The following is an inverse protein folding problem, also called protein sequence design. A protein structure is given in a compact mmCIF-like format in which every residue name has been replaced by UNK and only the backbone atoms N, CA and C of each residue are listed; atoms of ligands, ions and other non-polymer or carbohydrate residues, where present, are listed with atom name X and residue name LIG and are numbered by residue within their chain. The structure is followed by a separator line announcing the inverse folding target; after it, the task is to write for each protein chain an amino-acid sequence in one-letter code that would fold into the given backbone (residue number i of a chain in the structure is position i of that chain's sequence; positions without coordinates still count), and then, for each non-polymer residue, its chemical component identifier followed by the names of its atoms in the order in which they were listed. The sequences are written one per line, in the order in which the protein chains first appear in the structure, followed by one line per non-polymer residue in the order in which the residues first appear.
data_IF_771584211234
#
_entry.id   IF_771584211234
#
_cell.length_a   1.000
_cell.length_b   1.000
_cell.length_c   1.000
_cell.angle_alpha   90.00
_cell.angle_beta   90.00
_cell.angle_gamma   90.00
#
_symmetry.space_group_name_H-M   'P 1'
#
loop_
_entity.id
_entity.type
_entity.pdbx_description
1 polymer ?
#
# COMPACT_ATOMS: atom_id res chain seq x y z
N UNK A 1 24.98 6.75 -0.06
CA UNK A 1 24.84 5.71 0.23
C UNK A 1 23.29 5.16 0.31
N UNK A 2 22.40 5.22 -0.58
CA UNK A 2 20.67 5.42 -0.29
C UNK A 2 20.63 3.91 -0.19
N UNK A 3 19.69 3.42 0.59
CA UNK A 3 19.33 2.27 0.75
C UNK A 3 17.64 1.59 -0.47
N UNK A 4 17.81 0.84 -0.85
CA UNK A 4 16.80 -0.12 -1.67
C UNK A 4 15.44 0.41 -1.68
N UNK A 5 14.88 0.48 -2.72
CA UNK A 5 13.77 1.08 -2.69
C UNK A 5 12.19 -0.45 -2.39
N UNK A 6 13.03 -1.25 -2.13
CA UNK A 6 12.39 -2.58 -2.38
C UNK A 6 11.35 -3.56 -1.42
N UNK A 7 11.06 -2.60 -0.12
CA UNK A 7 9.98 -3.03 0.75
C UNK A 7 9.08 -2.17 1.43
N UNK A 8 8.12 -1.67 0.60
CA UNK A 8 7.09 -0.74 0.71
C UNK A 8 5.80 -1.15 0.85
N UNK A 9 5.57 -1.00 2.29
CA UNK A 9 3.99 -1.70 2.72
C UNK A 9 2.46 -0.68 2.39
N UNK A 10 1.83 -1.16 1.90
CA UNK A 10 0.43 0.22 1.31
C UNK A 10 -1.02 -0.73 2.24
N UNK A 11 -1.54 0.45 2.36
CA UNK A 11 -2.70 0.53 3.66
C UNK A 11 -3.73 1.37 2.57
N UNK A 12 -4.80 0.75 2.56
CA UNK A 12 -6.35 2.05 2.03
C UNK A 12 -6.87 2.24 3.16
N UNK A 13 -7.09 3.84 3.48
CA UNK A 13 -7.98 4.42 4.31
C UNK A 13 -9.18 3.94 3.46
N UNK A 14 -10.58 4.37 3.51
CA UNK A 14 -11.50 3.67 2.52
C UNK A 14 -11.73 5.08 1.53
N UNK A 15 -12.63 4.46 0.25
CA UNK A 15 -13.48 5.33 -0.23
C UNK A 15 -12.99 5.41 -1.76
N UNK A 16 -13.75 4.45 -2.82
CA UNK A 16 -14.13 4.52 -3.84
C UNK A 16 -15.15 3.66 -4.67
N UNK A 17 -16.34 3.62 -4.47
CA UNK A 17 -17.37 2.63 -5.19
C UNK A 17 -17.14 3.48 -6.93
N UNK A 18 -17.50 2.65 -7.84
CA UNK A 18 -18.04 3.36 -9.00
C UNK A 18 -18.49 2.13 -10.13
N UNK A 19 -19.17 2.07 -10.35
CA UNK A 19 -20.28 0.56 -11.47
C UNK A 19 -19.31 1.22 -13.03
N UNK A 20 -19.35 -0.03 -13.55
CA UNK A 20 -19.06 -0.41 -14.89
C UNK A 20 -20.53 -0.18 -15.87
N UNK A 21 -19.82 0.94 -17.07
CA UNK A 21 -21.19 0.70 -18.62
C UNK A 21 -19.94 1.56 -19.28
N UNK A 22 -19.68 0.94 -20.69
CA UNK A 22 -19.27 0.81 -21.84
C UNK A 22 -18.82 2.80 -22.32
N UNK A 23 -17.59 2.72 -22.73
CA UNK A 23 -16.76 3.22 -23.41
C UNK A 23 -15.48 2.85 -23.86
N UNK A 24 -14.69 3.41 -25.36
CA UNK A 24 -13.69 3.03 -25.90
C UNK A 24 -12.66 3.48 -24.76
N UNK A 25 -12.02 2.70 -23.97
CA UNK A 25 -11.01 3.55 -23.34
C UNK A 25 -9.96 3.62 -23.63
N UNK A 26 -9.22 5.18 -23.80
CA UNK A 26 -7.81 5.54 -24.47
C UNK A 26 -6.94 4.75 -23.43
N UNK A 27 -5.50 4.34 -23.89
CA UNK A 27 -4.81 3.56 -23.38
C UNK A 27 -4.03 4.45 -22.77
N UNK A 28 -4.32 5.05 -21.62
CA UNK A 28 -3.77 5.45 -20.55
C UNK A 28 -4.00 4.37 -19.71
N UNK A 29 -2.68 3.85 -18.90
CA UNK A 29 -2.65 2.15 -18.49
C UNK A 29 -3.42 2.60 -16.92
N UNK A 30 -4.50 2.40 -17.06
CA UNK A 30 -5.89 2.51 -15.60
C UNK A 30 -5.03 2.30 -14.79
N UNK A 31 -4.73 2.68 -13.53
CA UNK A 31 -4.67 2.23 -12.07
C UNK A 31 -5.90 1.39 -12.01
N UNK A 32 -5.71 -0.16 -11.24
CA UNK A 32 -6.68 -0.38 -11.26
C UNK A 32 -6.52 -1.68 -10.09
N UNK A 33 -7.02 -2.03 -9.25
CA UNK A 33 -7.15 -3.15 -8.28
C UNK A 33 -7.52 -4.41 -8.59
N UNK A 34 -7.02 -5.49 -7.90
CA UNK A 34 -7.61 -6.90 -7.88
C UNK A 34 -7.74 -6.99 -6.54
N UNK A 35 -8.12 -8.31 -6.18
CA UNK A 35 -8.13 -8.94 -5.27
C UNK A 35 -7.03 -10.18 -5.34
N UNK A 36 -6.32 -10.20 -4.76
CA UNK A 36 -5.46 -11.38 -4.70
C UNK A 36 -5.42 -12.87 -4.31
N UNK A 37 -5.43 -13.36 -5.64
CA UNK A 37 -5.64 -14.75 -5.26
C UNK A 37 -4.70 -15.30 -4.71
N UNK A 38 -3.38 -14.94 -3.55
CA UNK A 38 -2.78 -15.26 -2.67
C UNK A 38 -2.90 -14.73 -1.53
N UNK A 39 -2.28 -15.57 -0.30
CA UNK A 39 -2.22 -15.06 1.00
C UNK A 39 -1.32 -14.35 0.97
N UNK A 40 -0.83 -12.77 1.42
CA UNK A 40 0.13 -12.02 1.69
C UNK A 40 0.10 -11.72 3.21
N UNK A 41 1.68 -12.02 3.28
CA UNK A 41 2.51 -11.61 4.02
C UNK A 41 3.59 -10.70 4.32
N UNK A 42 3.35 -9.53 5.08
CA UNK A 42 4.83 -8.57 5.08
C UNK A 42 5.34 -8.58 6.88
N UNK A 43 6.65 -9.12 6.07
CA UNK A 43 7.47 -9.19 7.23
C UNK A 43 8.54 -8.34 7.85
N UNK A 44 8.78 -7.92 8.76
CA UNK A 44 10.17 -7.00 9.10
C UNK A 44 10.56 -6.99 9.96
N UNK A 45 12.24 -6.81 10.02
CA UNK A 45 13.05 -7.43 11.83
C UNK A 45 12.31 -8.59 12.38
N UNK A 46 11.70 -9.56 11.40
CA UNK A 46 10.90 -10.86 12.06
C UNK A 46 9.95 -10.61 12.42
N UNK A 47 9.69 -9.67 12.54
CA UNK A 47 7.94 -9.62 12.95
C UNK A 47 6.97 -9.34 11.68
N UNK A 48 5.85 -9.95 12.06
CA UNK A 48 4.78 -9.57 10.66
C UNK A 48 4.18 -8.61 11.22
N UNK A 49 3.85 -7.90 9.56
CA UNK A 49 3.24 -6.46 9.82
C UNK A 49 2.08 -6.46 9.21
N UNK A 50 1.71 -7.32 8.56
CA UNK A 50 0.63 -7.29 7.63
C UNK A 50 0.66 -8.86 7.42
N UNK A 51 -0.91 -9.48 7.90
CA UNK A 51 -1.18 -10.86 7.39
C UNK A 51 -2.90 -11.16 6.51
N UNK A 52 -2.56 -11.04 5.01
CA UNK A 52 -4.33 -10.81 4.47
C UNK A 52 -4.38 -12.01 3.60
N UNK A 53 -5.39 -12.37 3.49
CA UNK A 53 -6.36 -13.23 2.79
C UNK A 53 -6.76 -12.66 1.64
N UNK A 54 -7.06 -11.11 2.23
CA UNK A 54 -7.99 -10.10 1.61
C UNK A 54 -7.28 -8.62 0.63
N UNK A 55 -5.93 -8.99 0.53
CA UNK A 55 -5.09 -7.87 -0.26
C UNK A 55 -5.31 -6.98 -1.41
N UNK A 56 -5.34 -6.31 -1.63
CA UNK A 56 -5.68 -5.91 -3.19
C UNK A 56 -4.28 -6.04 -3.82
N UNK A 57 -3.92 -6.18 -4.91
CA UNK A 57 -2.53 -6.06 -5.75
C UNK A 57 -3.31 -4.78 -6.79
N UNK A 58 -2.70 -3.55 -6.59
CA UNK A 58 -2.61 -2.15 -7.59
C UNK A 58 -1.77 -2.38 -9.14
N UNK A 59 -2.08 -2.17 -10.01
CA UNK A 59 -1.29 -2.37 -11.49
C UNK A 59 -1.38 -1.41 -12.21
N UNK A 60 -0.34 -1.03 -13.11
CA UNK A 60 -1.27 0.11 -14.00
C UNK A 60 0.02 0.70 -14.07
N UNK A 61 0.98 1.35 -12.85
CA UNK A 61 2.20 2.08 -13.05
C UNK A 61 3.45 1.46 -11.61
N UNK A 62 4.33 1.58 -12.69
CA UNK A 62 5.61 1.21 -12.41
C UNK A 62 5.41 -0.36 -11.44
N UNK A 63 6.10 -0.55 -10.28
CA UNK A 63 6.13 -1.79 -9.40
C UNK A 63 5.14 -2.01 -8.97
N UNK A 64 3.98 -2.99 -9.09
CA UNK A 64 2.69 -3.75 -8.32
C UNK A 64 2.85 -2.97 -6.94
N UNK A 65 1.65 -2.27 -6.29
CA UNK A 65 1.71 -2.65 -4.83
C UNK A 65 0.80 -3.36 -4.13
N UNK A 66 0.79 -3.91 -3.08
CA UNK A 66 0.12 -4.60 -2.18
C UNK A 66 -0.89 -3.65 -1.27
N UNK A 67 -2.12 -3.63 -1.25
CA UNK A 67 -2.72 -2.77 -0.32
C UNK A 67 -3.60 -3.93 0.89
N UNK A 68 -3.77 -3.34 1.85
CA UNK A 68 -4.18 -4.22 2.89
C UNK A 68 -5.38 -3.70 3.48
N UNK A 69 -6.50 -4.33 4.34
CA UNK A 69 -7.57 -3.73 5.33
C UNK A 69 -6.60 -3.49 5.94
N UNK A 70 -7.14 -2.27 6.84
CA UNK A 70 -6.16 -1.74 8.23
C UNK A 70 -6.36 -3.00 9.41
N UNK A 71 -7.23 -3.75 9.65
CA UNK A 71 -7.68 -4.76 10.58
C UNK A 71 -6.54 -5.68 10.28
N UNK A 72 -6.29 -6.17 8.77
CA UNK A 72 -5.07 -7.26 8.70
C UNK A 72 -3.38 -6.82 8.85
N UNK A 73 -3.45 -5.28 9.71
CA UNK A 73 -2.39 -4.71 9.99
C UNK A 73 -1.96 -4.64 11.05
N UNK A 74 -0.63 -4.77 11.57
CA UNK A 74 -0.54 -4.52 12.87
C UNK A 74 -0.15 -2.68 13.20
N UNK A 75 -1.05 -2.11 13.17
CA UNK A 75 -1.30 -0.63 13.34
C UNK A 75 -0.21 0.12 14.49
N UNK A 76 0.01 -0.71 15.59
CA UNK A 76 0.58 -0.81 16.38
C UNK A 76 2.27 -0.33 16.44
N UNK A 77 2.37 -0.75 15.05
CA UNK A 77 4.27 -1.03 14.75
C UNK A 77 4.42 -0.03 13.77
N UNK A 78 3.53 0.87 13.42
CA UNK A 78 3.66 2.23 12.39
C UNK A 78 2.96 3.38 13.36
N UNK A 79 3.88 4.28 13.26
CA UNK A 79 4.28 5.39 13.34
C UNK A 79 3.24 6.52 12.22
N UNK A 80 2.83 7.23 12.10
CA UNK A 80 2.71 8.49 11.24
C UNK A 80 3.62 9.64 11.39
N UNK A 81 3.86 10.02 9.57
CA UNK A 81 4.73 10.83 9.97
C UNK A 81 4.50 12.68 9.57
N UNK A 82 4.84 13.65 9.18
CA UNK A 82 4.17 14.32 8.46
C UNK A 82 4.64 14.63 7.52
N UNK A 83 5.35 13.64 7.13
CA UNK A 83 5.73 13.40 5.18
C UNK A 83 4.44 13.14 4.37
N UNK A 84 4.31 13.81 3.37
CA UNK A 84 2.88 13.71 2.65
C UNK A 84 3.94 13.63 0.82
N UNK A 85 2.41 12.44 -0.07
CA UNK A 85 3.11 13.22 -1.43
C UNK A 85 1.94 13.24 -1.90
N UNK A 86 1.54 13.86 -2.84
CA UNK A 86 0.71 14.12 -4.11
C UNK A 86 0.85 13.51 -5.03
N UNK A 87 -0.79 12.20 -5.04
CA UNK A 87 -0.56 11.47 -6.58
C UNK A 87 -2.22 12.34 -7.21
N UNK A 88 -1.61 12.32 -8.62
CA UNK A 88 -2.68 12.98 -9.15
C UNK A 88 -4.53 12.20 -9.37
N UNK A 89 -3.78 10.84 -9.17
CA UNK A 89 -5.15 10.16 -9.47
C UNK A 89 -5.88 9.19 -7.83
N UNK A 90 -5.12 9.21 -6.67
CA UNK A 90 -5.53 9.10 -6.14
C UNK A 90 -5.46 10.05 -4.73
N UNK A 91 -5.12 11.28 -4.61
CA UNK A 91 -5.14 12.13 -4.18
C UNK A 91 -3.62 12.09 -3.30
N UNK A 92 -3.50 12.35 -1.52
CA UNK A 92 -2.40 13.02 -1.03
C UNK A 92 -2.69 11.33 0.03
N UNK A 93 -1.32 10.81 -0.15
CA UNK A 93 -0.44 9.45 0.65
C UNK A 93 -0.15 10.60 2.23
N UNK A 94 -0.46 9.31 2.99
CA UNK A 94 0.12 9.72 4.31
C UNK A 94 1.26 8.47 4.41
N UNK A 95 2.41 9.21 5.23
CA UNK A 95 3.67 8.06 5.14
C UNK A 95 3.87 7.72 6.58
N UNK A 96 4.51 6.35 7.16
CA UNK A 96 4.64 6.03 8.28
C UNK A 96 6.26 5.31 8.21
N UNK A 97 6.70 5.55 9.61
CA UNK A 97 7.57 4.96 9.93
C UNK A 97 6.82 3.52 10.30
N UNK A 98 7.75 2.25 10.03
CA UNK A 98 7.44 1.04 10.38
C UNK A 98 8.43 0.36 11.70
N UNK A 99 7.98 -0.03 12.87
CA UNK A 99 9.04 -1.06 13.75
C UNK A 99 8.80 -1.57 13.93
N UNK A 100 9.96 -2.89 14.11
CA UNK A 100 10.22 -3.77 14.68
C UNK A 100 10.95 -4.20 15.55
N UNK A 101 10.84 -4.36 17.00
CA UNK A 101 12.18 -4.95 17.99
C UNK A 101 13.13 -3.50 17.47
N UNK A 102 14.51 -3.87 17.57
CA UNK A 102 15.39 -2.68 17.10
C UNK A 102 15.35 -1.91 15.52
N UNK A 103 14.61 -2.39 15.01
CA UNK A 103 15.08 -2.43 12.88
C UNK A 103 13.84 -1.04 13.00
N UNK A 104 14.00 0.06 12.36
CA UNK A 104 12.87 0.77 12.02
C UNK A 104 13.54 1.14 10.93
N UNK A 105 11.97 1.49 9.78
CA UNK A 105 12.49 1.43 7.96
C UNK A 105 11.22 2.96 8.11
N UNK A 106 12.33 3.93 7.79
CA UNK A 106 10.90 5.84 7.63
C UNK A 106 10.34 5.27 6.49
N UNK A 107 9.13 5.81 6.26
CA UNK A 107 8.71 5.81 5.20
C UNK A 107 8.10 4.81 4.18
N UNK A 108 8.02 3.47 5.09
CA UNK A 108 7.98 2.49 4.69
C UNK A 108 6.63 1.60 4.22
N UNK A 109 5.41 2.51 4.79
CA UNK A 109 4.40 2.44 4.31
C UNK A 109 3.13 3.24 4.28
N UNK A 110 2.49 3.48 3.45
CA UNK A 110 1.57 5.01 2.72
C UNK A 110 0.35 4.12 3.30
N UNK A 111 -0.80 5.51 3.37
CA UNK A 111 -2.21 5.12 3.40
C UNK A 111 -2.70 6.32 2.17
N UNK A 112 -3.69 5.97 1.57
CA UNK A 112 -4.58 7.18 1.17
C UNK A 112 -5.78 7.78 1.57
#
# INVERSE_FOLDING_TARGET
MALSRREMISMMGGGAVYAAQNAPVPVTRQLHTELSPKWIRVRFGGEVIADSRRALIMLGRGTPAYYFPKEDVRMDRLTPTSYRTQNETLGEASWYIVKAGPKVAENAAWSY
#
